data_IF_938618501744
#
_entry.id   IF_938618501744
#
_cell.length_a   1.000
_cell.length_b   1.000
_cell.length_c   1.000
_cell.angle_alpha   90.00
_cell.angle_beta   90.00
_cell.angle_gamma   90.00
#
_symmetry.space_group_name_H-M   'P 1'
#
loop_
_entity.id
_entity.type
_entity.pdbx_description
1 polymer ?
#
# COMPACT_ATOMS: atom_id res chain seq x y z
N UNK A 1 -21.93 -11.01 20.61
CA UNK A 1 -20.56 -10.73 21.51
C UNK A 1 -20.35 -10.13 22.66
N UNK A 2 -21.89 -9.48 22.92
CA UNK A 2 -21.89 -9.13 24.48
C UNK A 2 -21.14 -10.01 25.69
N UNK A 3 -20.26 -9.70 26.50
CA UNK A 3 -20.03 -10.18 27.40
C UNK A 3 -18.49 -10.55 26.77
N UNK A 4 -18.12 -10.38 25.88
CA UNK A 4 -16.64 -10.30 24.81
C UNK A 4 -15.73 -9.59 25.67
N UNK A 5 -14.69 -9.92 26.10
CA UNK A 5 -13.40 -9.46 26.19
C UNK A 5 -12.77 -8.42 24.97
N UNK A 6 -12.79 -6.95 24.98
CA UNK A 6 -11.59 -6.34 23.48
C UNK A 6 -10.95 -5.99 24.08
N UNK A 7 -9.50 -6.57 23.26
CA UNK A 7 -8.10 -6.47 23.27
C UNK A 7 -7.81 -5.85 22.27
N UNK A 8 -6.56 -5.42 21.73
CA UNK A 8 -5.27 -4.67 21.25
C UNK A 8 -4.86 -5.75 20.50
N UNK A 9 -4.81 -5.41 19.17
CA UNK A 9 -3.46 -6.09 18.48
C UNK A 9 -2.31 -6.66 19.72
N UNK A 10 -2.02 -5.64 20.44
CA UNK A 10 -0.47 -5.47 21.32
C UNK A 10 -1.01 -6.24 22.94
N UNK A 11 -2.56 -7.25 22.67
CA UNK A 11 -3.00 -7.89 23.99
C UNK A 11 -3.53 -6.58 24.72
N UNK A 12 -3.53 -5.12 24.71
CA UNK A 12 -4.23 -4.86 25.71
C UNK A 12 -5.89 -4.27 25.92
N UNK A 13 -6.16 -5.13 27.03
CA UNK A 13 -7.28 -4.96 27.31
C UNK A 13 -8.23 -3.21 27.34
N UNK A 14 -8.88 -3.53 26.54
CA UNK A 14 -9.60 -1.98 26.17
C UNK A 14 -11.28 -2.09 27.53
N UNK A 15 -12.03 -3.40 27.19
CA UNK A 15 -12.89 -3.42 27.93
C UNK A 15 -13.78 -4.89 27.43
N UNK A 16 -15.26 -4.80 28.21
CA UNK A 16 -15.80 -5.80 28.13
C UNK A 16 -17.35 -5.01 26.97
N UNK A 17 -17.35 -5.98 25.92
CA UNK A 17 -18.96 -5.53 25.34
C UNK A 17 -20.17 -5.42 25.78
N UNK A 18 -20.96 -4.47 25.91
CA UNK A 18 -22.09 -4.23 26.52
C UNK A 18 -23.11 -4.33 25.59
N UNK A 19 -22.83 -3.93 24.52
CA UNK A 19 -24.17 -4.17 23.69
C UNK A 19 -23.18 -3.76 21.95
N UNK A 20 -24.08 -4.19 21.06
CA UNK A 20 -24.26 -4.18 19.71
C UNK A 20 -25.16 -3.03 19.25
N UNK A 21 -24.35 -2.08 17.94
CA UNK A 21 -25.37 -1.07 17.28
C UNK A 21 -24.53 -0.45 16.08
N UNK A 22 -25.32 -0.26 15.38
CA UNK A 22 -25.30 0.68 14.03
C UNK A 22 -23.82 0.05 13.45
N UNK A 23 -23.68 -1.14 13.39
CA UNK A 23 -22.13 -1.76 13.18
C UNK A 23 -20.91 -0.94 13.95
N UNK A 24 -20.94 -0.76 15.46
CA UNK A 24 -20.03 -0.35 15.95
C UNK A 24 -20.74 -1.54 17.39
N UNK A 25 -19.49 -2.02 18.04
CA UNK A 25 -19.36 -2.59 19.68
C UNK A 25 -19.23 -1.59 20.55
N UNK A 26 -19.96 -1.29 21.59
CA UNK A 26 -19.93 -0.56 22.99
C UNK A 26 -19.35 -1.24 24.00
N UNK A 27 -18.43 -0.95 24.12
CA UNK A 27 -17.36 -1.25 25.06
C UNK A 27 -17.22 -0.33 26.48
N UNK A 28 -17.87 -1.01 27.65
CA UNK A 28 -16.82 -0.68 28.83
C UNK A 28 -16.01 -0.91 29.33
N UNK A 29 -15.00 0.63 29.46
CA UNK A 29 -13.29 0.45 29.32
C UNK A 29 -13.65 1.68 31.39
N UNK A 30 -12.75 1.07 32.24
CA UNK A 30 -11.98 1.43 33.46
C UNK A 30 -12.65 0.84 34.37
N UNK A 31 -11.75 0.84 35.40
CA UNK A 31 -12.32 0.19 36.70
C UNK A 31 -13.14 0.84 38.22
N UNK A 32 -12.56 2.27 38.30
CA UNK A 32 -13.31 2.75 38.81
C UNK A 32 -14.24 3.59 38.52
N UNK A 33 -13.73 4.31 37.26
CA UNK A 33 -14.73 5.30 36.67
C UNK A 33 -15.27 4.53 35.13
N UNK A 34 -16.14 4.55 34.84
CA UNK A 34 -16.15 3.27 34.08
C UNK A 34 -17.02 4.47 32.79
N UNK A 35 -16.38 4.22 31.98
CA UNK A 35 -16.58 4.96 30.63
C UNK A 35 -17.14 3.91 29.52
N UNK A 36 -17.98 4.42 28.64
CA UNK A 36 -18.64 3.56 27.53
C UNK A 36 -18.07 4.28 26.11
N UNK A 37 -17.35 3.30 25.24
CA UNK A 37 -16.64 4.02 23.92
C UNK A 37 -17.44 2.47 22.62
N UNK A 38 -17.16 3.36 21.67
CA UNK A 38 -18.24 2.55 20.51
C UNK A 38 -17.18 2.50 19.68
N UNK A 39 -16.41 1.01 19.12
CA UNK A 39 -15.64 0.35 18.34
C UNK A 39 -16.36 0.19 16.86
N UNK A 40 -16.15 0.47 15.54
CA UNK A 40 -16.99 -0.13 14.44
C UNK A 40 -16.41 -1.98 14.21
N UNK A 41 -17.27 -2.62 13.94
CA UNK A 41 -16.92 -4.11 13.51
C UNK A 41 -15.92 -3.85 12.48
N UNK A 42 -15.72 -2.86 11.58
CA UNK A 42 -14.67 -2.77 10.42
C UNK A 42 -13.45 -3.05 11.14
N UNK A 43 -12.76 -2.53 12.59
CA UNK A 43 -11.69 -2.80 13.51
C UNK A 43 -11.79 -4.24 13.70
N UNK A 44 -12.54 -4.58 14.02
CA UNK A 44 -12.86 -5.64 15.09
C UNK A 44 -12.91 -7.65 14.15
N UNK A 45 -11.91 -8.05 14.80
CA UNK A 45 -11.79 -9.44 14.41
C UNK A 45 -11.88 -10.23 15.72
N UNK A 46 -12.67 -11.55 15.76
CA UNK A 46 -13.17 -12.61 16.53
C UNK A 46 -11.90 -13.30 16.03
N UNK A 47 -11.27 -13.61 17.12
CA UNK A 47 -9.89 -14.55 17.21
C UNK A 47 -10.06 -15.51 18.59
N UNK A 48 -10.85 -17.13 17.90
CA UNK A 48 -10.39 -17.46 19.40
C UNK A 48 -11.51 -17.31 20.67
N UNK A 49 -12.55 -16.47 20.19
CA UNK A 49 -13.84 -15.88 21.55
C UNK A 49 -13.33 -14.44 22.03
N UNK A 50 -12.29 -13.88 21.77
CA UNK A 50 -11.92 -12.77 22.03
C UNK A 50 -11.80 -11.97 20.65
N UNK A 51 -12.56 -10.49 21.15
CA UNK A 51 -12.43 -9.71 19.84
C UNK A 51 -11.19 -8.42 20.28
N UNK A 52 -10.56 -8.70 19.08
CA UNK A 52 -9.14 -8.36 18.53
C UNK A 52 -9.53 -6.75 17.85
N UNK A 53 -9.10 -5.46 18.17
CA UNK A 53 -9.27 -4.58 17.62
C UNK A 53 -7.99 -4.37 16.80
N UNK A 54 -7.88 -3.70 15.48
CA UNK A 54 -6.76 -3.33 14.89
C UNK A 54 -6.35 -1.73 15.16
N UNK A 55 -7.30 -1.00 15.68
CA UNK A 55 -6.57 0.27 16.70
C UNK A 55 -6.24 0.33 17.78
N UNK A 56 -5.50 1.46 18.05
CA UNK A 56 -4.62 1.04 19.40
C UNK A 56 -5.42 1.64 21.05
N UNK A 57 -4.92 1.59 21.80
CA UNK A 57 -5.68 1.71 23.08
C UNK A 57 -6.30 3.51 23.03
N UNK A 58 -5.00 4.05 22.74
CA UNK A 58 -5.27 5.47 22.97
C UNK A 58 -6.10 6.08 21.96
N UNK A 59 -5.95 5.48 20.65
CA UNK A 59 -7.61 5.83 19.89
C UNK A 59 -8.68 5.80 20.26
N UNK A 60 -8.61 4.63 20.87
CA UNK A 60 -10.15 4.24 21.86
C UNK A 60 -10.51 4.79 22.76
N UNK A 61 -9.78 5.26 23.68
CA UNK A 61 -10.03 6.24 24.46
C UNK A 61 -10.10 7.62 24.75
N UNK A 62 -9.74 8.18 23.10
CA UNK A 62 -10.04 9.39 23.19
C UNK A 62 -11.29 9.70 22.21
N UNK A 63 -11.54 8.18 21.95
CA UNK A 63 -13.09 8.13 20.94
C UNK A 63 -14.44 8.62 22.15
N UNK A 64 -15.18 9.34 21.08
CA UNK A 64 -16.36 10.11 21.74
C UNK A 64 -16.93 9.33 22.65
N UNK A 65 -17.38 9.47 23.71
CA UNK A 65 -18.09 9.06 25.28
C UNK A 65 -19.33 8.45 24.48
N UNK A 66 -20.13 7.57 24.94
CA UNK A 66 -21.26 6.83 24.13
C UNK A 66 -22.61 6.98 25.21
N UNK A 67 -23.63 7.33 25.12
CA UNK A 67 -24.93 7.41 25.57
C UNK A 67 -25.57 5.65 25.54
N UNK A 68 -26.11 4.41 26.23
CA UNK A 68 -27.13 3.85 25.61
C UNK A 68 -28.25 4.14 25.22
N UNK A 69 -28.42 5.14 26.05
CA UNK A 69 -29.81 6.08 25.62
C UNK A 69 -30.30 6.72 25.07
N UNK A 70 -28.97 7.62 24.61
CA UNK A 70 -28.98 8.68 23.78
C UNK A 70 -27.85 8.59 22.77
N UNK A 71 -28.04 7.11 21.95
CA UNK A 71 -26.84 6.61 21.10
C UNK A 71 -26.86 7.62 19.80
N UNK A 72 -25.86 8.21 19.38
CA UNK A 72 -25.48 8.77 18.01
C UNK A 72 -24.24 8.07 17.95
N UNK A 73 -24.41 7.33 16.68
CA UNK A 73 -23.22 6.72 15.84
C UNK A 73 -22.32 7.94 14.95
N UNK A 74 -22.76 9.22 14.62
CA UNK A 74 -22.08 9.60 13.43
C UNK A 74 -20.45 9.91 14.29
N UNK A 75 -20.61 10.75 15.37
CA UNK A 75 -19.12 11.42 15.80
C UNK A 75 -17.91 10.14 16.22
N UNK A 76 -19.06 8.88 16.48
CA UNK A 76 -18.03 7.84 16.48
C UNK A 76 -17.64 7.33 14.81
N UNK A 77 -17.67 7.49 14.18
CA UNK A 77 -18.15 7.10 12.54
C UNK A 77 -16.62 7.72 12.20
N UNK A 78 -16.89 9.36 12.64
CA UNK A 78 -15.96 10.18 11.87
C UNK A 78 -14.78 10.17 12.74
N UNK A 79 -14.60 9.79 14.31
CA UNK A 79 -13.42 9.71 15.00
C UNK A 79 -12.55 8.58 14.48
N UNK A 80 -13.66 7.52 13.86
CA UNK A 80 -12.49 6.16 13.01
C UNK A 80 -12.00 6.63 11.49
N UNK A 81 -12.65 8.35 11.21
CA UNK A 81 -12.63 8.38 9.46
C UNK A 81 -13.33 7.64 8.58
N UNK A 82 -14.47 6.61 9.32
CA UNK A 82 -15.52 6.19 7.99
C UNK A 82 -16.59 7.03 7.48
N UNK A 83 -16.71 8.32 8.07
CA UNK A 83 -17.76 9.17 7.62
C UNK A 83 -16.49 10.29 8.10
N UNK A 84 -16.93 11.05 6.79
CA UNK A 84 -16.49 12.53 6.61
C UNK A 84 -15.78 12.97 5.39
N UNK A 85 -15.75 14.85 5.13
CA UNK A 85 -15.48 15.08 4.16
C UNK A 85 -13.96 14.87 3.69
N UNK A 86 -13.07 13.88 2.86
CA UNK A 86 -11.99 13.91 2.60
C UNK A 86 -11.39 15.09 2.16
N UNK A 87 -11.15 16.22 3.04
CA UNK A 87 -10.63 17.44 2.47
C UNK A 87 -8.86 16.87 2.49
N UNK A 88 -8.68 15.89 1.14
CA UNK A 88 -7.41 16.28 0.18
C UNK A 88 -6.91 17.68 0.14
N UNK A 89 -6.21 18.38 1.14
CA UNK A 89 -6.02 19.65 0.62
C UNK A 89 -5.11 19.56 -0.78
N UNK A 90 -5.77 19.44 -1.44
CA UNK A 90 -4.06 19.55 -2.81
C UNK A 90 -3.18 20.70 -2.84
N UNK A 91 -2.29 20.73 -2.57
CA UNK A 91 -1.25 21.70 -2.32
C UNK A 91 -2.04 22.56 -3.69
N UNK A 92 -2.67 23.89 -3.39
CA UNK A 92 -3.74 24.49 -4.36
C UNK A 92 -2.71 24.79 -5.35
N UNK A 93 -1.92 24.80 -5.53
CA UNK A 93 -0.46 25.26 -6.35
C UNK A 93 0.24 23.88 -7.16
N UNK A 94 0.06 22.89 -6.63
CA UNK A 94 0.83 21.22 -6.91
C UNK A 94 2.28 21.83 -7.35
N UNK A 95 3.15 22.61 -6.82
CA UNK A 95 4.10 22.95 -6.93
C UNK A 95 5.63 22.10 -5.61
N UNK A 96 4.64 21.51 -5.07
CA UNK A 96 5.51 20.52 -4.25
C UNK A 96 5.57 19.04 -4.63
N UNK A 97 5.90 19.01 -6.17
CA UNK A 97 5.89 17.26 -6.65
C UNK A 97 7.19 16.98 -6.34
N UNK A 98 6.89 15.43 -6.67
CA UNK A 98 8.19 14.86 -6.31
C UNK A 98 9.71 15.37 -7.44
N UNK A 99 8.88 15.68 -8.69
CA UNK A 99 9.79 16.70 -9.87
C UNK A 99 10.83 17.40 -9.41
N UNK A 100 9.73 18.75 -8.51
CA UNK A 100 10.27 20.23 -8.27
C UNK A 100 11.10 19.77 -6.82
N UNK A 101 10.96 18.70 -6.06
CA UNK A 101 11.82 18.67 -4.77
C UNK A 101 13.37 18.18 -5.68
N UNK A 102 13.04 17.40 -6.41
CA UNK A 102 13.98 16.47 -7.08
C UNK A 102 15.46 17.51 -7.42
N UNK A 103 14.65 18.45 -8.23
CA UNK A 103 15.09 20.08 -8.85
C UNK A 103 16.10 20.90 -8.11
N UNK A 104 15.50 21.05 -6.61
CA UNK A 104 15.62 22.12 -5.59
C UNK A 104 16.96 21.14 -5.28
N UNK A 105 16.80 19.60 -5.10
CA UNK A 105 18.18 19.13 -4.50
C UNK A 105 19.28 18.76 -5.39
N UNK A 106 18.94 19.67 -6.73
CA UNK A 106 19.71 19.00 -7.89
C UNK A 106 20.07 17.54 -8.54
N UNK A 107 18.84 17.02 -8.22
CA UNK A 107 18.21 15.57 -8.92
C UNK A 107 18.01 16.20 -10.27
N UNK A 108 18.50 15.08 -11.26
CA UNK A 108 17.62 15.60 -12.74
C UNK A 108 16.41 15.12 -12.34
N UNK A 109 15.14 15.65 -13.02
CA UNK A 109 14.27 15.13 -12.49
C UNK A 109 13.53 14.01 -13.59
N UNK A 110 12.87 12.59 -13.83
CA UNK A 110 12.79 11.27 -14.87
C UNK A 110 12.56 12.10 -16.28
N UNK A 111 11.30 13.01 -16.14
CA UNK A 111 11.34 13.61 -17.56
C UNK A 111 12.32 14.36 -18.33
N UNK A 112 13.22 14.97 -17.63
CA UNK A 112 14.57 15.38 -18.11
C UNK A 112 15.48 14.57 -18.45
N UNK A 113 15.72 13.37 -17.87
CA UNK A 113 16.10 12.07 -18.39
C UNK A 113 15.87 11.47 -19.56
N UNK A 114 14.39 11.01 -19.65
CA UNK A 114 13.36 10.73 -20.79
C UNK A 114 13.99 11.56 -22.05
N UNK A 115 13.59 12.78 -22.13
CA UNK A 115 13.92 13.51 -22.94
C UNK A 115 15.42 13.78 -23.25
N UNK A 116 16.35 13.50 -22.36
CA UNK A 116 17.85 13.50 -22.51
C UNK A 116 17.84 12.12 -23.69
N UNK A 117 17.73 10.80 -23.35
CA UNK A 117 17.62 9.51 -23.63
C UNK A 117 17.05 9.58 -25.25
N UNK A 118 16.13 10.65 -25.64
CA UNK A 118 15.13 10.61 -26.88
C UNK A 118 16.14 11.88 -27.74
N UNK A 119 16.72 13.04 -27.20
CA UNK A 119 17.61 13.45 -28.37
C UNK A 119 18.99 13.56 -28.60
N UNK A 120 19.32 12.20 -28.81
CA UNK A 120 20.68 11.32 -29.55
C UNK A 120 21.91 11.65 -29.35
N UNK A 121 22.41 12.79 -28.23
CA UNK A 121 23.70 13.01 -27.42
C UNK A 121 24.88 12.02 -27.40
N UNK A 122 23.70 10.59 -27.18
CA UNK A 122 24.75 9.72 -27.05
C UNK A 122 24.19 8.40 -28.02
N UNK A 123 24.19 8.87 -29.42
CA UNK A 123 24.32 7.72 -30.56
C UNK A 123 25.20 6.65 -30.23
N UNK A 124 24.78 5.65 -29.84
CA UNK A 124 25.40 4.25 -29.78
C UNK A 124 25.58 3.64 -31.25
N UNK A 125 25.51 4.26 -32.45
CA UNK A 125 24.90 4.09 -33.71
C UNK A 125 26.52 4.34 -34.16
N UNK A 126 27.66 5.48 -33.38
CA UNK A 126 28.82 5.67 -33.52
C UNK A 126 29.88 3.89 -33.04
N UNK A 127 29.37 3.54 -32.65
CA UNK A 127 30.29 2.40 -32.10
C UNK A 127 28.81 1.10 -32.13
N UNK A 128 28.66 0.30 -32.98
CA UNK A 128 28.20 -0.84 -33.49
C UNK A 128 29.26 -1.58 -32.72
N UNK A 129 28.56 -2.20 -31.58
CA UNK A 129 29.50 -3.60 -31.42
C UNK A 129 29.51 -4.44 -32.90
N UNK A 130 30.79 -5.07 -32.72
CA UNK A 130 31.14 -6.11 -33.88
C UNK A 130 30.23 -6.89 -33.41
N UNK A 131 28.70 -7.28 -34.66
CA UNK A 131 28.19 -8.46 -34.26
C UNK A 131 28.93 -10.02 -34.54
N UNK A 132 28.83 -10.31 -33.76
CA UNK A 132 30.04 -11.75 -33.95
C UNK A 132 29.05 -12.68 -34.96
N UNK A 133 29.61 -12.95 -35.76
CA UNK A 133 28.58 -13.56 -36.66
C UNK A 133 27.65 -14.47 -35.77
N UNK A 134 26.70 -14.59 -34.90
CA UNK A 134 25.46 -15.58 -34.52
C UNK A 134 26.16 -16.81 -35.64
N UNK A 135 26.21 -17.80 -35.24
CA UNK A 135 25.80 -18.94 -35.79
C UNK A 135 24.63 -18.96 -36.74
N UNK A 136 25.41 -19.80 -38.43
CA UNK A 136 24.62 -19.70 -39.67
C UNK A 136 23.33 -21.12 -39.02
N UNK A 137 23.42 -21.11 -38.10
CA UNK A 137 22.06 -22.19 -37.44
C UNK A 137 20.62 -21.97 -37.82
N UNK A 138 20.34 -20.47 -37.85
CA UNK A 138 19.64 -19.48 -38.23
C UNK A 138 18.82 -20.34 -39.38
N UNK A 139 19.09 -20.33 -40.66
CA UNK A 139 19.35 -20.43 -41.61
C UNK A 139 18.83 -22.24 -42.17
N UNK A 140 19.01 -22.65 -41.64
CA UNK A 140 19.17 -24.29 -42.04
C UNK A 140 18.40 -25.28 -41.02
N UNK A 141 17.18 -24.96 -40.32
CA UNK A 141 16.39 -25.56 -39.14
C UNK A 141 16.04 -27.41 -39.44
N UNK A 142 16.65 -27.79 -40.54
CA UNK A 142 16.88 -29.57 -40.65
C UNK A 142 18.66 -29.83 -40.01
N UNK A 143 19.35 -28.62 -39.46
CA UNK A 143 20.52 -29.25 -38.99
C UNK A 143 21.72 -29.78 -40.32
N UNK A 144 21.53 -29.70 -41.25
CA UNK A 144 22.20 -30.90 -42.01
C UNK A 144 23.47 -30.02 -42.44
N UNK A 145 23.69 -28.64 -42.29
CA UNK A 145 24.92 -27.81 -42.53
C UNK A 145 25.59 -27.60 -41.53
N UNK A 146 25.04 -27.97 -39.98
CA UNK A 146 25.60 -27.18 -38.90
C UNK A 146 26.91 -27.89 -38.29
N UNK A 147 27.79 -28.93 -39.16
CA UNK A 147 28.74 -29.18 -38.58
C UNK A 147 29.93 -29.39 -39.55
N UNK A 148 29.53 -28.61 -40.60
CA UNK A 148 30.05 -28.50 -41.99
C UNK A 148 31.39 -27.09 -42.32
N UNK A 149 32.36 -27.79 -41.75
CA UNK A 149 34.00 -26.92 -41.14
C UNK A 149 34.27 -26.46 -42.57
N UNK A 150 34.47 -25.32 -43.50
CA UNK A 150 34.84 -24.88 -44.58
C UNK A 150 35.76 -25.49 -45.51
N UNK A 151 36.55 -26.76 -44.97
CA UNK A 151 37.04 -27.97 -45.71
C UNK A 151 36.31 -28.50 -46.02
N UNK A 152 35.32 -28.89 -45.79
CA UNK A 152 34.31 -29.80 -46.41
C UNK A 152 33.02 -29.12 -47.78
N UNK A 153 33.58 -27.78 -47.52
CA UNK A 153 32.41 -27.15 -48.86
C UNK A 153 32.78 -26.51 -49.87
N UNK A 154 34.03 -27.20 -50.28
CA UNK A 154 34.59 -27.24 -51.68
C UNK A 154 34.60 -28.92 -52.08
N UNK A 155 33.45 -29.28 -52.70
CA UNK A 155 33.83 -30.53 -53.85
C UNK A 155 34.40 -30.05 -54.92
N UNK A 156 35.39 -30.03 -55.21
CA UNK A 156 36.16 -30.81 -56.32
C UNK A 156 37.42 -31.64 -56.12
#
# INVERSE_FOLDING_TARGET
MEGQEVVTTEDQKLGTVIAERDNCVIIESGHLFKSKHAIPLDFLHDEGGVLRATVGKDVVADSPKVDIDNWDVGPVRRHYGLDGEFLVDPDPDGLDSAETAGARQGVNPAPADRIATLGGVNDPAADKPLIRDRMANANDPTGVTANLSDRNRTGD
#
